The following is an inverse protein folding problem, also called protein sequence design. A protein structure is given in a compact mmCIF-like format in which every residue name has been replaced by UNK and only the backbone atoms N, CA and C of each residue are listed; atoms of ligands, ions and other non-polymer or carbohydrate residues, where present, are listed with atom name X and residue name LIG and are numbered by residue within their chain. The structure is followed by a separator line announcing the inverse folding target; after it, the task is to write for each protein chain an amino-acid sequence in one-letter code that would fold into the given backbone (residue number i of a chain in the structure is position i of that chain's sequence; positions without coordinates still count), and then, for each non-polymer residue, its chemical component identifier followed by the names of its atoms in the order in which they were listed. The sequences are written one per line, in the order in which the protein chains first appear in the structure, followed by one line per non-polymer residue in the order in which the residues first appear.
data_IF_713709499795
#
_entry.id   IF_713709499795
#
_cell.length_a   1.000
_cell.length_b   1.000
_cell.length_c   1.000
_cell.angle_alpha   90.00
_cell.angle_beta   90.00
_cell.angle_gamma   90.00
#
_symmetry.space_group_name_H-M   'P 1'
#
loop_
_entity.id
_entity.type
_entity.pdbx_description
1 polymer ?
#
# COMPACT_ATOMS: atom_id res chain seq x y z
N UNK A 1 -9.56 -21.56 27.90
CA UNK A 1 -9.05 -20.50 26.89
C UNK A 1 -10.15 -20.95 25.64
N UNK A 2 -11.02 -19.57 25.59
CA UNK A 2 -11.78 -19.64 24.36
C UNK A 2 -11.53 -19.50 23.32
N UNK A 3 -11.46 -20.69 22.00
CA UNK A 3 -10.78 -20.68 20.99
C UNK A 3 -10.36 -19.36 20.29
N UNK A 4 -9.05 -18.68 20.49
CA UNK A 4 -9.02 -17.88 19.21
C UNK A 4 -9.44 -17.83 17.93
N UNK A 5 -10.05 -17.06 17.64
CA UNK A 5 -11.12 -17.42 16.29
C UNK A 5 -10.34 -16.09 15.58
N UNK A 6 -9.06 -16.27 14.55
CA UNK A 6 -8.08 -15.60 14.23
C UNK A 6 -9.04 -14.90 12.63
N UNK A 7 -9.51 -14.00 13.00
CA UNK A 7 -10.07 -13.29 12.18
C UNK A 7 -8.41 -12.55 11.83
N UNK A 8 -8.79 -12.88 10.29
CA UNK A 8 -7.35 -12.32 9.74
C UNK A 8 -7.80 -11.68 8.35
N UNK A 9 -8.80 -10.69 7.84
CA UNK A 9 -9.35 -10.05 6.89
C UNK A 9 -8.13 -9.37 6.02
N UNK A 10 -7.74 -10.08 5.05
CA UNK A 10 -6.89 -9.16 4.12
C UNK A 10 -6.93 -7.61 3.50
N UNK A 11 -8.17 -7.74 3.76
CA UNK A 11 -8.89 -6.33 3.18
C UNK A 11 -8.83 -5.09 3.93
N UNK A 12 -8.35 -5.55 5.85
CA UNK A 12 -7.35 -4.69 6.21
C UNK A 12 -6.12 -3.59 6.40
N UNK A 13 -5.31 -4.48 5.35
CA UNK A 13 -3.93 -4.74 5.40
C UNK A 13 -3.79 -4.45 3.55
N UNK A 14 -4.78 -4.01 3.22
CA UNK A 14 -5.05 -4.39 1.54
C UNK A 14 -4.10 -2.59 0.51
N UNK A 15 -3.39 -1.86 1.37
CA UNK A 15 -2.74 -0.88 0.64
C UNK A 15 -1.46 -1.32 1.19
N UNK A 16 -0.84 -1.72 2.48
CA UNK A 16 0.39 -2.25 2.47
C UNK A 16 0.41 -3.52 1.30
N UNK A 17 -0.51 -4.68 1.38
CA UNK A 17 -0.13 -5.34 0.03
C UNK A 17 0.22 -4.92 -1.18
N UNK A 18 -0.85 -3.89 -1.73
CA UNK A 18 -0.61 -3.55 -3.12
C UNK A 18 1.00 -2.83 -3.35
N UNK A 19 1.32 -2.18 -1.99
CA UNK A 19 2.77 -1.07 -2.24
C UNK A 19 3.62 -2.53 -1.60
N UNK A 20 3.17 -3.59 -1.12
CA UNK A 20 4.63 -4.41 -1.11
C UNK A 20 4.64 -5.04 -2.55
N UNK A 21 3.61 -6.02 -3.36
CA UNK A 21 3.22 -6.19 -4.69
C UNK A 21 4.35 -5.14 -5.41
N UNK A 22 3.55 -3.97 -5.71
CA UNK A 22 3.99 -2.58 -6.43
C UNK A 22 5.19 -2.85 -7.00
N UNK A 23 6.28 -3.00 -5.29
CA UNK A 23 7.65 -2.58 -4.55
C UNK A 23 8.35 -4.38 -5.90
N UNK A 24 7.54 -5.12 -5.54
CA UNK A 24 8.24 -6.65 -6.37
C UNK A 24 7.96 -6.31 -7.69
N UNK A 25 7.20 -6.10 -8.57
CA UNK A 25 7.33 -5.45 -9.77
C UNK A 25 8.12 -4.99 -10.30
N UNK A 26 8.32 -3.60 -9.55
CA UNK A 26 9.78 -2.65 -9.76
C UNK A 26 10.81 -3.27 -9.67
N UNK A 27 11.21 -4.27 -9.01
CA UNK A 27 12.61 -5.11 -8.98
C UNK A 27 12.62 -6.02 -9.98
N UNK A 28 11.65 -6.81 -10.19
CA UNK A 28 11.55 -7.41 -11.43
C UNK A 28 11.35 -6.67 -12.98
N UNK A 29 11.06 -5.74 -12.97
CA UNK A 29 11.03 -4.31 -13.73
C UNK A 29 12.10 -3.86 -14.26
N UNK A 30 13.03 -3.07 -13.25
CA UNK A 30 14.64 -3.34 -12.87
C UNK A 30 15.10 -4.28 -13.59
N UNK A 31 15.46 -5.29 -12.98
CA UNK A 31 15.94 -6.50 -13.50
C UNK A 31 15.73 -6.58 -15.02
N UNK A 32 14.71 -6.24 -15.58
CA UNK A 32 14.59 -6.86 -16.81
C UNK A 32 14.59 -5.57 -17.72
N UNK A 33 15.00 -4.41 -17.10
CA UNK A 33 14.83 -3.56 -18.11
C UNK A 33 15.96 -2.71 -18.75
N UNK A 34 16.85 -2.86 -20.21
CA UNK A 34 18.36 -1.81 -19.97
C UNK A 34 18.22 -1.19 -19.56
N UNK A 35 19.57 -0.59 -19.73
CA UNK A 35 20.04 0.81 -19.44
C UNK A 35 19.84 1.69 -19.89
N UNK A 36 18.77 2.71 -19.79
CA UNK A 36 18.60 3.75 -20.43
C UNK A 36 16.91 4.17 -20.43
N UNK A 37 15.94 3.21 -20.13
CA UNK A 37 14.56 3.06 -19.64
C UNK A 37 13.92 3.18 -18.26
N UNK A 38 14.83 3.81 -17.53
CA UNK A 38 14.32 4.11 -16.07
C UNK A 38 13.09 4.61 -15.80
N UNK A 39 12.83 5.87 -16.49
CA UNK A 39 11.63 6.37 -16.39
C UNK A 39 9.89 5.51 -16.28
N UNK A 40 10.33 4.29 -17.63
CA UNK A 40 8.93 3.61 -16.64
C UNK A 40 8.71 2.92 -15.43
N UNK A 41 9.71 2.47 -14.63
CA UNK A 41 9.61 2.12 -13.54
C UNK A 41 8.90 3.16 -12.27
N UNK A 42 9.07 4.46 -12.47
CA UNK A 42 8.15 5.66 -11.98
C UNK A 42 6.90 5.72 -12.33
N UNK A 43 6.46 5.44 -13.32
CA UNK A 43 4.89 5.31 -14.00
C UNK A 43 4.44 3.91 -13.36
N UNK A 44 5.06 2.84 -13.17
CA UNK A 44 4.43 1.84 -12.50
C UNK A 44 4.29 2.43 -10.90
N UNK A 45 5.55 2.83 -10.49
CA UNK A 45 5.52 3.22 -9.04
C UNK A 45 4.40 3.99 -8.53
N UNK A 46 4.07 5.19 -9.71
CA UNK A 46 2.63 6.15 -9.27
C UNK A 46 1.52 5.19 -9.49
N UNK A 47 1.39 4.69 -10.20
CA UNK A 47 -0.07 3.48 -10.50
C UNK A 47 -0.11 2.67 -9.15
N UNK A 48 0.79 1.83 -9.05
CA UNK A 48 0.80 0.95 -7.88
C UNK A 48 0.59 2.28 -6.45
N UNK A 49 1.25 3.41 -6.56
CA UNK A 49 1.38 4.17 -5.41
C UNK A 49 -0.33 4.50 -4.99
N UNK A 50 -1.04 5.17 -6.26
CA UNK A 50 -2.44 5.77 -6.77
C UNK A 50 -3.51 5.18 -6.46
N UNK A 51 -3.31 3.21 -6.13
CA UNK A 51 -4.24 2.15 -6.22
C UNK A 51 -3.92 1.82 -4.53
N UNK A 52 -3.01 1.68 -4.25
CA UNK A 52 -2.93 1.89 -3.00
C UNK A 52 -3.47 3.28 -1.70
N UNK A 53 -3.58 4.36 -3.00
CA UNK A 53 -4.32 5.02 -1.94
C UNK A 53 -5.86 5.54 -2.16
N UNK A 54 -6.34 4.94 -3.10
CA UNK A 54 -7.79 4.75 -3.78
C UNK A 54 -8.12 3.35 -2.59
N UNK A 55 -7.50 2.09 -2.44
CA UNK A 55 -7.78 1.34 -1.85
C UNK A 55 -7.68 2.05 -0.10
N UNK A 56 -6.98 2.63 0.48
CA UNK A 56 -7.29 3.57 1.88
C UNK A 56 -8.37 4.57 1.61
N UNK A 57 -8.65 4.91 0.76
CA UNK A 57 -10.12 5.87 0.79
C UNK A 57 -11.32 5.14 1.21
N UNK A 58 -11.35 3.71 0.30
CA UNK A 58 -12.35 3.12 0.55
C UNK A 58 -12.33 2.13 2.38
N UNK A 59 -11.28 2.32 3.21
CA UNK A 59 -11.43 2.06 4.04
C UNK A 59 -11.52 3.19 5.31
N UNK A 60 -11.91 4.59 4.54
CA UNK A 60 -12.20 5.46 5.58
C UNK A 60 -13.98 5.33 6.06
N UNK A 61 -13.71 5.18 7.88
CA UNK A 61 -14.75 4.91 8.59
C UNK A 61 -15.22 3.75 9.50
N UNK A 62 -14.43 3.01 8.31
CA UNK A 62 -14.15 0.99 8.92
C UNK A 62 -13.50 1.48 10.40
N UNK A 63 -14.02 0.56 11.37
CA UNK A 63 -13.42 0.26 12.75
C UNK A 63 -13.25 -1.51 12.72
N UNK A 64 -12.02 -2.18 12.80
CA UNK A 64 -11.88 -3.60 12.73
C UNK A 64 -10.83 -3.33 13.47
N UNK A 65 -10.44 -4.41 14.42
CA UNK A 65 -9.50 -5.09 14.54
C UNK A 65 -9.30 -6.09 14.18
N UNK A 66 -8.05 -6.84 13.80
CA UNK A 66 -7.67 -7.86 13.34
C UNK A 66 -6.29 -8.99 13.48
N UNK A 67 -5.31 -9.94 12.86
CA UNK A 67 -4.89 -10.54 13.72
C UNK A 67 -4.41 -10.35 14.86
N UNK A 68 -4.58 -11.28 15.37
CA UNK A 68 -5.47 -11.46 16.91
C UNK A 68 -4.89 -9.79 17.91
N UNK A 69 -5.34 -9.03 17.21
CA UNK A 69 -5.52 -7.50 17.76
C UNK A 69 -3.87 -6.69 17.24
N UNK A 70 -2.77 -7.38 16.53
CA UNK A 70 -1.58 -6.46 16.19
C UNK A 70 -2.05 -5.29 15.48
N UNK A 71 -3.05 -5.49 14.46
CA UNK A 71 -4.16 -4.55 13.38
C UNK A 71 -5.03 -3.99 13.93
N UNK A 72 -5.33 -2.61 14.13
CA UNK A 72 -6.42 -2.11 14.28
C UNK A 72 -6.49 -1.29 12.91
N UNK A 73 -7.79 -1.24 12.43
CA UNK A 73 -7.80 -0.13 11.19
C UNK A 73 -9.17 1.18 11.67
N UNK A 74 -8.63 1.80 11.62
CA UNK A 74 -9.42 3.09 12.42
C UNK A 74 -9.20 4.18 11.70
N UNK A 75 -10.03 5.35 11.83
CA UNK A 75 -9.60 6.43 10.89
C UNK A 75 -8.12 7.53 11.49
N UNK A 76 -7.45 6.98 12.44
CA UNK A 76 -6.18 7.78 12.37
C UNK A 76 -5.32 6.80 11.67
N UNK A 77 -5.26 5.39 11.84
CA UNK A 77 -4.62 4.62 11.00
C UNK A 77 -4.58 5.07 9.54
N UNK A 78 -5.52 5.09 8.90
CA UNK A 78 -6.67 5.67 7.73
C UNK A 78 -5.93 6.84 7.05
N UNK A 79 -5.75 7.53 7.96
CA UNK A 79 -5.28 9.23 8.13
C UNK A 79 -3.79 8.89 7.92
N UNK A 80 -3.46 8.18 8.33
CA UNK A 80 -1.65 8.23 8.07
C UNK A 80 -1.28 7.04 6.91
N UNK A 81 -2.10 6.46 6.64
CA UNK A 81 -1.63 5.71 5.01
C UNK A 81 -2.01 6.39 4.09
N UNK A 82 -3.21 7.20 3.90
CA UNK A 82 -3.37 7.94 3.22
C UNK A 82 -2.46 9.40 3.41
N UNK A 83 -1.84 10.13 4.19
CA UNK A 83 -0.67 10.79 4.54
C UNK A 83 0.42 10.31 3.80
N UNK A 84 0.83 9.21 4.08
CA UNK A 84 1.87 8.49 3.73
C UNK A 84 2.34 8.45 2.04
N UNK A 85 1.06 7.67 1.49
CA UNK A 85 0.67 7.25 -0.05
C UNK A 85 0.36 8.78 -0.98
N UNK A 86 -0.06 9.58 -0.25
CA UNK A 86 -0.11 11.13 -1.28
C UNK A 86 1.27 11.66 -0.63
N UNK A 87 2.36 11.71 0.26
CA UNK A 87 3.25 11.75 0.13
C UNK A 87 4.66 11.17 -0.67
N UNK A 88 4.51 9.85 -0.44
CA UNK A 88 5.45 8.81 -1.43
C UNK A 88 4.73 9.42 -2.99
N UNK A 89 3.08 9.78 -3.69
CA UNK A 89 3.53 9.93 -4.55
C UNK A 89 3.77 10.98 -5.28
N UNK A 90 3.88 12.40 -4.24
CA UNK A 90 4.83 13.64 -4.80
C UNK A 90 5.89 13.42 -4.55
N UNK A 91 6.95 12.90 -3.85
CA UNK A 91 7.64 12.52 -3.90
C UNK A 91 8.24 11.23 -5.45
N UNK A 92 7.64 10.71 -5.62
CA UNK A 92 7.91 9.83 -7.19
C UNK A 92 8.05 10.92 -8.58
N UNK A 93 7.03 11.43 -8.29
CA UNK A 93 6.59 12.90 -9.29
C UNK A 93 7.84 13.47 -9.31
N UNK A 94 8.80 14.32 -7.98
CA UNK A 94 9.36 14.93 -7.78
C UNK A 94 10.64 14.59 -8.25
N UNK A 95 11.14 13.05 -8.08
CA UNK A 95 12.43 12.36 -8.64
C UNK A 95 12.67 12.07 -10.08
N UNK A 96 11.43 12.02 -10.74
CA UNK A 96 12.11 11.95 -12.18
C UNK A 96 11.80 13.78 -13.24
#
# INVERSE_FOLDING_TARGET
MAPIDIQAPLGMIGPLLIVCVTGFVLLIADLLLPYGKKHWSAWIAMLGVAWAFFRALGQWGMDERGYAGMVTLDNLSTLFNLLFLASTFVVILLSE
#
